data_IF_073869053544
#
_entry.id   IF_073869053544
#
_cell.length_a   1.000
_cell.length_b   1.000
_cell.length_c   1.000
_cell.angle_alpha   90.00
_cell.angle_beta   90.00
_cell.angle_gamma   90.00
#
_symmetry.space_group_name_H-M   'P 1'
#
loop_
_entity.id
_entity.type
_entity.pdbx_description
1 polymer ?
#
# COMPACT_ATOMS: atom_id res chain seq x y z
N UNK A 1 14.86 -0.33 5.71
CA UNK A 1 13.43 -0.24 5.78
C UNK A 1 13.35 1.65 4.76
N UNK A 2 12.55 2.04 3.90
CA UNK A 2 12.49 3.34 3.04
C UNK A 2 12.50 4.48 3.96
N UNK A 3 12.88 5.35 3.31
CA UNK A 3 12.59 6.48 3.90
C UNK A 3 12.28 7.04 3.21
N UNK A 4 11.17 8.74 3.34
CA UNK A 4 10.67 9.82 2.54
C UNK A 4 11.85 10.27 1.43
N UNK A 5 12.88 10.39 1.73
CA UNK A 5 13.85 10.63 0.91
C UNK A 5 13.98 9.93 0.05
N UNK A 6 14.37 8.32 -0.19
CA UNK A 6 14.71 7.01 -1.10
C UNK A 6 13.19 7.25 -1.82
N UNK A 7 11.86 7.31 -1.25
CA UNK A 7 10.68 7.42 -2.03
C UNK A 7 10.37 8.05 -3.10
N UNK A 8 10.80 9.56 -2.93
CA UNK A 8 11.01 10.33 -3.66
C UNK A 8 11.89 10.20 -4.71
N UNK A 9 12.96 9.45 -4.49
CA UNK A 9 14.17 9.40 -5.36
C UNK A 9 13.64 8.85 -6.21
N UNK A 10 12.89 7.28 -6.27
CA UNK A 10 12.02 6.40 -6.69
C UNK A 10 11.06 7.10 -7.78
N UNK A 11 10.35 8.09 -7.13
CA UNK A 11 9.24 8.87 -7.69
C UNK A 11 9.78 9.66 -8.82
N UNK A 12 11.24 9.97 -9.02
CA UNK A 12 11.70 10.79 -9.93
C UNK A 12 11.96 9.96 -11.22
N UNK A 13 11.83 8.41 -11.12
CA UNK A 13 12.18 7.71 -12.65
C UNK A 13 10.78 8.17 -13.35
N UNK A 14 10.86 8.23 -14.01
CA UNK A 14 9.55 8.52 -15.35
C UNK A 14 9.00 7.22 -15.95
N UNK A 15 9.76 6.24 -15.94
CA UNK A 15 9.36 4.97 -16.41
C UNK A 15 7.59 4.27 -15.09
N UNK A 16 7.86 5.18 -13.83
CA UNK A 16 6.61 5.05 -12.54
C UNK A 16 5.45 5.09 -13.59
N UNK A 17 5.54 6.81 -14.10
CA UNK A 17 4.38 7.17 -14.82
C UNK A 17 4.30 6.60 -16.55
N UNK A 18 5.00 6.67 -16.83
CA UNK A 18 4.49 5.90 -18.32
C UNK A 18 4.06 4.34 -18.13
N UNK A 19 4.37 3.80 -17.27
CA UNK A 19 3.42 2.60 -16.46
C UNK A 19 2.25 2.54 -15.72
N UNK A 20 1.77 3.91 -15.58
CA UNK A 20 0.61 4.35 -14.81
C UNK A 20 0.60 3.50 -13.33
N UNK A 21 1.89 3.65 -12.57
CA UNK A 21 1.87 3.46 -11.15
C UNK A 21 1.28 4.17 -10.22
N UNK A 22 1.49 5.34 -10.59
CA UNK A 22 1.30 6.66 -9.38
C UNK A 22 -0.05 6.86 -9.96
N UNK A 23 -1.04 7.08 -8.40
CA UNK A 23 -2.19 7.72 -8.42
C UNK A 23 -2.42 8.44 -7.31
N UNK A 24 -3.02 9.47 -7.34
CA UNK A 24 -3.56 10.22 -6.48
C UNK A 24 -5.06 9.77 -5.97
N UNK A 25 -5.24 10.00 -4.23
CA UNK A 25 -6.61 9.94 -3.66
C UNK A 25 -6.67 11.36 -3.61
N UNK A 26 -8.26 11.48 -3.65
CA UNK A 26 -8.66 12.71 -3.58
C UNK A 26 -9.42 12.89 -2.34
N UNK A 27 -10.37 13.81 -2.11
CA UNK A 27 -11.42 13.70 -0.79
C UNK A 27 -12.44 13.24 -0.99
N UNK A 28 -12.90 12.89 -2.56
CA UNK A 28 -13.87 11.73 -2.78
C UNK A 28 -13.13 10.95 -2.61
N UNK A 29 -12.24 10.54 -2.15
CA UNK A 29 -11.30 8.57 -2.92
C UNK A 29 -11.91 8.06 -4.17
N UNK A 30 -11.74 9.17 -4.90
CA UNK A 30 -11.42 8.90 -6.26
C UNK A 30 -9.75 8.60 -6.36
N UNK A 31 -9.39 7.49 -7.31
CA UNK A 31 -8.15 7.72 -7.62
C UNK A 31 -8.01 8.97 -9.30
N UNK A 32 -7.02 9.51 -9.44
CA UNK A 32 -6.30 10.38 -10.28
C UNK A 32 -5.24 9.61 -10.92
N UNK A 33 -4.84 9.46 -12.23
CA UNK A 33 -3.45 8.96 -12.53
C UNK A 33 -2.73 10.27 -12.17
N UNK A 34 -1.64 9.89 -12.27
CA UNK A 34 -0.50 11.21 -12.01
C UNK A 34 0.68 10.49 -13.38
N UNK A 35 0.77 12.02 -14.34
CA UNK A 35 1.59 11.59 -15.11
C UNK A 35 2.72 11.92 -15.09
N UNK A 36 3.37 12.67 -14.47
CA UNK A 36 4.54 13.36 -14.26
C UNK A 36 5.13 13.74 -12.43
N UNK A 37 6.53 14.15 -12.32
CA UNK A 37 6.71 14.55 -11.33
C UNK A 37 6.25 15.65 -10.57
N UNK A 38 6.11 16.77 -11.71
CA UNK A 38 5.61 17.67 -11.27
C UNK A 38 3.94 18.29 -10.86
N UNK A 39 3.29 16.83 -11.13
CA UNK A 39 1.79 16.73 -11.03
C UNK A 39 1.98 16.19 -9.86
N UNK A 40 2.81 15.08 -9.19
CA UNK A 40 2.50 14.22 -8.14
C UNK A 40 2.70 15.58 -6.92
N UNK A 41 3.71 16.04 -7.00
CA UNK A 41 4.29 17.43 -6.53
C UNK A 41 2.71 18.40 -6.16
N UNK A 42 2.13 18.63 -7.02
CA UNK A 42 0.67 19.48 -7.10
C UNK A 42 -0.48 18.32 -6.10
N UNK A 43 -0.86 17.12 -6.48
CA UNK A 43 -2.13 16.51 -5.48
C UNK A 43 -1.54 16.05 -4.37
N UNK A 44 0.08 16.25 -4.24
CA UNK A 44 0.38 16.33 -2.64
C UNK A 44 0.55 17.71 -1.87
N UNK A 45 0.70 18.60 -2.51
CA UNK A 45 0.42 20.06 -1.76
C UNK A 45 -1.00 20.57 -1.66
N UNK A 46 -2.16 19.48 -2.55
CA UNK A 46 -3.49 19.77 -2.59
C UNK A 46 -4.13 18.83 -1.16
N UNK A 47 -3.32 17.77 -0.64
CA UNK A 47 -3.99 17.02 0.11
C UNK A 47 -3.76 15.75 -0.12
N UNK A 48 -3.60 15.34 -0.99
CA UNK A 48 -3.78 14.18 -1.96
C UNK A 48 -3.00 13.13 -1.03
N UNK A 49 -3.58 11.89 -0.80
CA UNK A 49 -2.92 10.89 -0.51
C UNK A 49 -2.03 10.17 -2.21
N UNK A 50 -0.85 10.20 -1.75
CA UNK A 50 -0.43 9.29 -3.43
C UNK A 50 0.25 7.64 -2.75
N UNK A 51 -0.36 6.95 -3.97
CA UNK A 51 -0.47 5.73 -4.22
C UNK A 51 0.39 5.10 -5.15
N UNK A 52 1.64 4.38 -4.63
CA UNK A 52 2.38 3.44 -6.03
C UNK A 52 2.88 2.13 -5.97
N UNK A 53 2.24 1.53 -7.11
CA UNK A 53 1.98 0.29 -7.54
C UNK A 53 3.30 -0.12 -7.90
N UNK A 54 3.67 -1.98 -7.61
CA UNK A 54 4.26 -2.92 -8.27
C UNK A 54 6.16 -1.99 -7.73
N UNK A 55 6.27 -1.59 -6.54
CA UNK A 55 7.10 -1.22 -5.59
C UNK A 55 8.23 -2.17 -5.65
N UNK A 56 8.23 -3.41 -5.59
CA UNK A 56 9.08 -4.69 -5.54
C UNK A 56 9.92 -4.33 -6.56
N UNK A 57 9.24 -4.14 -7.48
CA UNK A 57 10.38 -3.99 -8.91
C UNK A 57 11.42 -2.98 -8.74
N UNK A 58 10.94 -1.50 -8.26
CA UNK A 58 11.96 -0.75 -7.97
C UNK A 58 13.09 -0.37 -7.15
N UNK A 59 12.44 -1.35 -5.88
CA UNK A 59 13.58 -1.77 -4.74
C UNK A 59 13.96 -2.75 -4.27
N UNK A 60 15.01 -3.11 -4.56
CA UNK A 60 15.44 -4.48 -3.73
C UNK A 60 15.60 -4.77 -1.94
N UNK A 61 15.24 -3.85 -1.75
CA UNK A 61 15.10 -3.75 -0.57
C UNK A 61 13.37 -4.30 0.08
N UNK A 62 12.79 -3.41 -0.63
CA UNK A 62 11.25 -3.78 -0.58
C UNK A 62 11.24 -4.70 -1.02
N UNK A 63 11.79 -5.42 -2.34
CA UNK A 63 11.23 -6.99 -2.84
C UNK A 63 12.33 -7.80 -1.68
N UNK A 64 13.22 -7.68 -1.47
CA UNK A 64 13.42 -8.50 -0.45
C UNK A 64 12.83 -8.67 1.19
N UNK A 65 12.12 -7.69 1.47
CA UNK A 65 11.22 -7.54 2.94
C UNK A 65 9.70 -8.02 2.16
N UNK A 66 9.30 -8.27 1.23
CA UNK A 66 8.36 -8.59 0.65
C UNK A 66 8.46 -10.54 1.04
N UNK A 67 9.48 -10.98 0.81
CA UNK A 67 10.26 -12.12 0.27
C UNK A 67 10.53 -12.47 2.41
N UNK A 68 10.81 -11.97 2.81
CA UNK A 68 10.65 -12.31 4.66
C UNK A 68 9.69 -12.25 5.11
N UNK A 69 8.33 -11.41 4.43
CA UNK A 69 7.14 -11.78 4.77
C UNK A 69 6.55 -13.32 4.22
N UNK A 70 6.49 -13.50 3.18
CA UNK A 70 6.57 -14.55 2.46
C UNK A 70 6.62 -15.27 3.39
N UNK A 71 7.71 -15.81 3.70
CA UNK A 71 9.15 -16.99 4.36
C UNK A 71 7.85 -17.07 5.96
N UNK A 72 7.71 -15.57 6.77
CA UNK A 72 7.32 -15.92 7.66
C UNK A 72 5.92 -16.45 8.02
N UNK A 73 5.08 -16.57 6.57
CA UNK A 73 3.50 -16.70 6.92
C UNK A 73 3.62 -17.62 5.92
N UNK A 74 4.42 -18.68 5.72
CA UNK A 74 4.60 -19.37 5.02
C UNK A 74 3.69 -19.40 3.38
N UNK A 75 3.81 -18.24 2.68
CA UNK A 75 3.20 -18.19 1.47
C UNK A 75 4.42 -18.26 0.74
N UNK A 76 3.55 -19.07 -0.69
CA UNK A 76 4.77 -19.84 -1.80
C UNK A 76 4.09 -19.00 -3.39
N UNK A 77 3.05 -17.85 -2.96
CA UNK A 77 2.51 -17.30 -4.10
C UNK A 77 3.48 -15.94 -4.15
N UNK A 78 2.75 -15.11 -5.40
CA UNK A 78 3.72 -14.04 -5.66
C UNK A 78 3.21 -12.63 -4.04
N UNK A 79 4.55 -11.84 -4.32
CA UNK A 79 4.03 -10.81 -3.70
C UNK A 79 4.45 -9.27 -4.09
N UNK A 80 3.16 -9.01 -4.39
CA UNK A 80 3.43 -7.71 -4.46
C UNK A 80 3.03 -6.52 -3.51
N UNK A 81 4.19 -5.03 -3.89
CA UNK A 81 3.97 -3.66 -2.92
C UNK A 81 3.43 -2.87 -3.48
N UNK A 82 2.69 -2.25 -2.48
CA UNK A 82 2.16 -0.65 -2.89
C UNK A 82 2.84 0.65 -1.74
N UNK A 83 3.41 1.14 -2.10
CA UNK A 83 3.57 2.43 -1.24
C UNK A 83 2.88 3.19 -1.17
N UNK A 84 2.20 3.97 -0.12
CA UNK A 84 1.37 4.97 0.28
C UNK A 84 2.20 5.81 0.66
N UNK A 85 2.00 7.25 0.39
CA UNK A 85 2.61 8.57 0.71
C UNK A 85 1.63 9.39 1.63
N UNK A 86 0.94 9.36 2.57
CA UNK A 86 -0.30 9.91 3.14
C UNK A 86 0.31 11.03 4.36
N UNK A 87 -0.18 12.32 3.51
CA UNK A 87 0.22 13.74 4.63
C UNK A 87 -1.27 13.30 5.41
N UNK A 88 -0.96 13.91 7.22
CA UNK A 88 -1.64 14.12 7.80
C UNK A 88 -3.37 15.10 7.43
N UNK A 89 -4.19 14.30 7.51
CA UNK A 89 -5.68 14.76 7.81
C UNK A 89 -5.93 14.22 5.82
N UNK A 90 -5.20 13.59 5.21
CA UNK A 90 -5.38 13.11 3.58
C UNK A 90 -6.32 12.29 3.60
N UNK A 91 -6.69 12.42 2.67
CA UNK A 91 -7.96 11.03 2.19
C UNK A 91 -7.44 9.83 2.05
N UNK A 92 -8.01 8.47 2.17
CA UNK A 92 -7.76 6.58 2.08
C UNK A 92 -9.36 6.77 1.40
N UNK A 93 -8.86 4.94 1.57
CA UNK A 93 -9.94 4.08 1.10
C UNK A 93 -11.15 4.10 1.98
N UNK A 94 -12.44 3.84 1.80
CA UNK A 94 -13.11 3.36 2.94
C UNK A 94 -12.80 2.14 3.48
N UNK A 95 -13.62 1.60 4.42
CA UNK A 95 -14.07 0.63 5.10
C UNK A 95 -14.21 -0.58 3.79
N UNK A 96 -13.23 -1.52 3.73
CA UNK A 96 -12.93 -2.89 2.46
C UNK A 96 -12.77 -3.90 3.10
N UNK A 97 -12.42 -4.87 2.12
CA UNK A 97 -11.80 -6.15 2.35
C UNK A 97 -10.71 -6.48 1.11
N UNK A 98 -9.68 -7.15 0.99
CA UNK A 98 -8.97 -7.70 0.43
C UNK A 98 -8.91 -8.87 -0.06
N UNK A 99 -9.19 -9.41 -1.62
CA UNK A 99 -9.45 -11.18 -1.64
C UNK A 99 -7.93 -11.75 -1.16
N UNK A 100 -6.75 -11.25 -1.05
CA UNK A 100 -5.49 -11.50 -0.85
C UNK A 100 -5.08 -11.36 0.81
N UNK A 101 -3.83 -11.78 1.50
CA UNK A 101 -3.04 -11.11 2.84
C UNK A 101 -2.91 -10.24 2.40
N UNK A 102 -3.25 -9.09 3.70
CA UNK A 102 -1.82 -8.04 2.94
C UNK A 102 -0.96 -8.12 4.74
N UNK A 103 -0.12 -7.13 4.22
CA UNK A 103 0.68 -6.77 5.32
C UNK A 103 1.59 -5.17 5.13
N UNK A 104 0.44 -4.17 5.93
CA UNK A 104 0.99 -3.11 6.51
C UNK A 104 1.73 -2.23 7.00
N UNK A 105 3.11 -2.40 6.63
CA UNK A 105 4.38 -1.55 7.18
C UNK A 105 4.78 -0.32 7.23
N UNK A 106 4.60 0.21 8.44
CA UNK A 106 5.35 1.58 8.77
C UNK A 106 6.23 2.06 8.39
N UNK A 107 6.75 2.63 7.34
CA UNK A 107 8.24 3.32 7.61
C UNK A 107 8.54 4.30 8.16
N UNK A 108 7.42 5.29 8.20
CA UNK A 108 7.95 6.48 8.88
C UNK A 108 6.74 7.31 9.08
N UNK A 109 6.57 8.46 10.33
CA UNK A 109 5.58 8.84 10.68
C UNK A 109 4.87 7.76 11.45
N UNK A 110 3.29 7.88 11.64
CA UNK A 110 2.26 7.36 12.59
C UNK A 110 1.45 6.70 11.49
N UNK A 111 1.05 5.59 11.44
CA UNK A 111 0.19 5.04 10.49
C UNK A 111 -1.02 4.26 11.45
N UNK A 112 -2.59 4.99 11.33
CA UNK A 112 -3.77 4.45 12.49
C UNK A 112 -4.04 3.81 11.44
N UNK A 113 -4.22 2.55 11.80
CA UNK A 113 -5.23 2.03 11.03
C UNK A 113 -6.85 0.95 12.12
N UNK A 114 -8.01 0.83 11.26
CA UNK A 114 -9.03 0.40 11.86
C UNK A 114 -8.89 -1.38 10.93
N UNK A 115 -9.45 -2.48 12.12
CA UNK A 115 -8.93 -4.00 11.38
C UNK A 115 -10.24 -4.30 12.00
N UNK A 116 -11.34 -4.42 11.49
CA UNK A 116 -12.60 -4.36 11.90
C UNK A 116 -13.04 -3.65 12.98
N UNK A 117 -13.44 -3.82 14.65
CA UNK A 117 -13.42 -3.03 15.24
C UNK A 117 -12.37 -2.33 16.17
N UNK A 118 -11.28 -2.78 16.37
CA UNK A 118 -10.06 -2.49 16.82
C UNK A 118 -9.16 -1.30 16.22
N UNK A 119 -9.05 -0.80 16.74
CA UNK A 119 -8.02 0.52 15.99
C UNK A 119 -6.40 0.35 17.02
N UNK A 120 -5.27 0.38 16.10
CA UNK A 120 -4.45 0.30 15.88
C UNK A 120 -3.46 1.64 15.46
N UNK A 121 -2.54 1.89 15.92
CA UNK A 121 -0.71 2.57 15.23
C UNK A 121 -0.14 1.90 15.20
N UNK A 122 0.53 1.97 14.18
CA UNK A 122 1.89 1.87 13.54
C UNK A 122 2.74 2.63 13.18
N UNK A 123 3.78 2.09 14.61
CA UNK A 123 5.38 3.22 14.48
C UNK A 123 6.34 2.49 13.49
N UNK A 124 7.33 3.73 12.99
CA UNK A 124 8.38 3.08 12.32
C UNK A 124 8.80 1.80 12.62
N UNK A 125 8.86 0.92 11.50
CA UNK A 125 9.33 -0.73 11.83
C UNK A 125 8.43 -1.55 12.39
N UNK A 126 7.08 -1.08 12.48
CA UNK A 126 6.04 -2.13 13.00
C UNK A 126 5.48 -2.32 11.95
N UNK A 127 4.54 -3.30 12.05
CA UNK A 127 3.61 -3.79 10.90
C UNK A 127 2.14 -4.68 11.16
N UNK A 128 0.94 -4.67 10.54
CA UNK A 128 0.00 -5.46 10.75
C UNK A 128 0.11 -6.37 9.82
N UNK A 129 -0.38 -7.79 10.05
CA UNK A 129 -0.81 -8.96 9.05
C UNK A 129 -2.48 -8.64 8.93
N UNK A 130 -3.10 -8.66 8.05
CA UNK A 130 -4.46 -8.63 7.37
C UNK A 130 -4.98 -9.51 7.07
N UNK A 131 -5.62 -10.72 7.25
CA UNK A 131 -6.20 -11.72 6.47
C UNK A 131 -6.65 -11.53 5.42
N UNK A 132 -6.93 -11.92 4.32
CA UNK A 132 -8.05 -12.03 3.40
C UNK A 132 -9.30 -11.95 3.88
N UNK A 133 -10.25 -11.31 3.21
CA UNK A 133 -11.61 -10.77 3.40
C UNK A 133 -12.07 -10.43 5.18
N UNK A 134 -10.93 -9.99 5.62
CA UNK A 134 -11.21 -8.91 6.74
C UNK A 134 -11.26 -7.50 6.39
N UNK A 135 -11.99 -6.67 7.36
CA UNK A 135 -12.65 -5.19 7.00
C UNK A 135 -11.44 -4.63 7.20
N UNK A 136 -11.39 -3.78 6.77
CA UNK A 136 -9.91 -2.46 7.35
C UNK A 136 -10.13 -1.12 6.24
N UNK A 137 -9.81 -0.17 6.96
CA UNK A 137 -9.17 1.07 6.40
C UNK A 137 -8.07 1.84 7.13
N UNK A 138 -7.58 2.96 6.63
CA UNK A 138 -6.44 3.50 6.96
C UNK A 138 -7.45 4.82 7.62
N UNK A 139 -6.91 5.57 9.00
CA UNK A 139 -7.13 6.54 8.87
C UNK A 139 -5.96 7.37 9.40
N UNK A 140 -5.75 8.48 7.86
CA UNK A 140 -4.74 9.35 8.10
C UNK A 140 -4.58 10.77 9.10
N UNK A 141 -4.51 10.67 10.39
CA UNK A 141 -4.42 11.53 11.25
C UNK A 141 -3.01 11.93 11.40
N UNK A 142 -2.17 11.11 11.41
CA UNK A 142 -0.62 11.63 10.81
C UNK A 142 -0.48 11.16 9.65
N UNK A 143 0.90 12.37 9.61
CA UNK A 143 1.98 12.43 8.26
C UNK A 143 2.08 10.37 8.72
N UNK A 144 2.32 9.53 7.09
CA UNK A 144 2.67 8.13 7.45
C UNK A 144 3.33 8.14 5.53
N UNK A 145 4.53 7.81 5.88
CA UNK A 145 4.93 6.36 4.50
C UNK A 145 4.84 5.16 5.08
N UNK A 146 4.11 4.24 4.36
CA UNK A 146 3.72 3.12 4.43
C UNK A 146 3.88 2.05 2.99
N UNK A 147 4.09 1.00 3.44
CA UNK A 147 4.36 0.27 2.64
C UNK A 147 3.26 -1.08 2.77
N UNK A 148 2.49 -1.25 1.68
CA UNK A 148 1.64 -2.58 1.65
C UNK A 148 1.47 -3.56 0.99
N UNK A 149 2.16 -4.79 1.46
CA UNK A 149 2.60 -5.57 0.42
C UNK A 149 1.49 -6.90 0.84
N UNK A 150 1.09 -7.23 -0.55
CA UNK A 150 -0.10 -8.36 -0.76
C UNK A 150 0.71 -9.80 -1.24
N UNK A 151 0.16 -10.61 -0.15
CA UNK A 151 0.48 -12.18 -0.39
C UNK A 151 -0.42 -12.50 -1.35
N UNK A 152 -0.46 -12.40 -2.52
CA UNK A 152 -1.02 -12.87 -3.47
C UNK A 152 -1.77 -14.38 -3.53
N UNK A 153 -2.55 -14.60 -3.07
CA UNK A 153 -3.64 -16.36 -3.53
C UNK A 153 -3.59 -16.35 -4.58
N UNK A 154 -3.34 -17.96 -4.84
CA UNK A 154 -3.16 -18.11 -6.22
C UNK A 154 -4.84 -18.09 -6.76
N UNK A 155 -5.21 -18.28 -7.61
CA UNK A 155 -6.44 -17.91 -8.09
C UNK A 155 -7.67 -18.92 -8.77
N UNK A 156 -6.83 -19.98 -8.72
CA UNK A 156 -7.60 -21.41 -8.22
C UNK A 156 -8.40 -21.38 -6.90
N UNK A 157 -7.69 -20.91 -5.21
CA UNK A 157 -8.46 -20.79 -4.28
C UNK A 157 -9.33 -20.04 -4.34
N UNK A 158 -9.31 -18.78 -4.79
CA UNK A 158 -9.92 -17.47 -5.23
C UNK A 158 -11.40 -17.85 -5.69
N UNK A 159 -10.85 -18.81 -6.62
CA UNK A 159 -12.43 -18.93 -7.73
C UNK A 159 -13.09 -20.27 -6.73
N UNK A 160 -12.11 -21.25 -5.98
CA UNK A 160 -13.28 -22.08 -5.40
C UNK A 160 -14.13 -21.46 -3.92
N UNK A 161 -13.27 -20.32 -3.19
CA UNK A 161 -14.22 -20.30 -2.65
C UNK A 161 -15.41 -18.98 -2.96
N UNK A 162 -15.20 -18.43 -4.54
CA UNK A 162 -16.08 -17.74 -4.65
C UNK A 162 -17.37 -18.74 -5.59
N UNK A 163 -17.03 -20.41 -5.48
CA UNK A 163 -18.04 -21.28 -6.18
C UNK A 163 -18.12 -20.99 -7.67
N UNK A 164 -17.22 -20.25 -8.10
CA UNK A 164 -16.79 -20.39 -9.67
C UNK A 164 -16.45 -21.55 -10.12
N UNK A 165 -15.44 -22.45 -9.29
CA UNK A 165 -14.83 -23.87 -8.87
C UNK A 165 -15.79 -24.98 -8.62
N UNK A 166 -16.61 -25.66 -9.28
CA UNK A 166 -16.79 -26.74 -8.77
C UNK A 166 -16.33 -27.60 -8.26
#
# INVERSE_FOLDING_TARGET
MITTSEAYEILSHTLLYEQKLVRAIDTQHLQHDVHDFGELIRYRSSGCSIKVEGMERFSIDIFNQGRLYAKSYLHDGPVTCHMFISPAGSPSFPMHTDPDHVIIHCCEGIKRMKIRDDMIDLHPGSYAYIPYDTPHMALNEYDALTLSFGLERFLKDKMNELGVLS
#
